data_IF_394480831993
#
_entry.id   IF_394480831993
#
_cell.length_a   1.000
_cell.length_b   1.000
_cell.length_c   1.000
_cell.angle_alpha   90.00
_cell.angle_beta   90.00
_cell.angle_gamma   90.00
#
_symmetry.space_group_name_H-M   'P 1'
#
loop_
_entity.id
_entity.type
_entity.pdbx_description
1 polymer ?
#
# COMPACT_ATOMS: atom_id res chain seq x y z
N UNK A 1 17.54 4.52 3.28
CA UNK A 1 18.36 4.05 2.12
C UNK A 1 18.49 2.49 3.25
N UNK A 2 18.52 1.29 2.97
CA UNK A 2 18.65 0.23 3.56
C UNK A 2 20.26 -0.21 4.24
N UNK A 3 21.10 0.89 3.84
CA UNK A 3 22.57 1.16 4.30
C UNK A 3 22.71 0.81 5.54
N UNK A 4 23.62 -0.07 5.86
CA UNK A 4 24.23 0.09 7.66
C UNK A 4 24.71 1.46 7.86
N UNK A 5 23.94 2.52 8.44
CA UNK A 5 24.58 3.82 8.84
C UNK A 5 26.10 3.75 9.42
N UNK A 6 26.65 4.57 9.11
CA UNK A 6 28.08 4.78 10.06
C UNK A 6 27.45 5.43 10.84
N UNK A 7 26.95 6.22 10.99
CA UNK A 7 26.40 7.07 12.68
C UNK A 7 25.40 6.64 12.50
N UNK A 8 24.25 5.22 13.29
CA UNK A 8 22.99 5.54 13.56
C UNK A 8 22.79 6.33 14.58
N UNK A 9 22.02 6.74 14.63
CA UNK A 9 20.78 7.92 15.39
C UNK A 9 19.37 7.23 15.54
N UNK A 10 18.71 6.88 16.84
CA UNK A 10 17.15 7.23 16.74
C UNK A 10 16.57 8.21 16.94
N UNK A 11 15.29 8.58 16.24
CA UNK A 11 13.90 8.92 16.46
C UNK A 11 13.50 8.70 17.46
N UNK A 12 13.39 9.73 18.67
CA UNK A 12 12.55 9.01 20.26
C UNK A 12 10.82 8.85 19.88
N UNK A 13 10.75 9.38 18.54
CA UNK A 13 9.24 9.68 18.28
C UNK A 13 8.41 8.47 17.31
N UNK A 14 9.49 8.09 16.54
CA UNK A 14 9.71 6.93 15.59
C UNK A 14 10.27 5.53 15.58
N UNK A 15 11.18 5.54 16.94
CA UNK A 15 11.88 4.52 17.30
C UNK A 15 12.74 3.68 16.31
N UNK A 16 12.70 4.63 14.96
CA UNK A 16 13.37 3.90 14.35
C UNK A 16 15.04 4.64 13.80
N UNK A 17 15.45 3.58 13.24
CA UNK A 17 17.37 4.00 13.32
C UNK A 17 17.56 4.72 11.66
N UNK A 18 18.41 5.78 12.05
CA UNK A 18 18.94 6.46 10.65
C UNK A 18 20.50 6.55 10.07
N UNK A 19 20.76 7.52 9.81
CA UNK A 19 22.01 8.26 9.10
C UNK A 19 22.34 9.22 9.43
N UNK A 20 23.14 9.87 10.72
CA UNK A 20 22.74 10.86 11.33
C UNK A 20 22.84 12.06 10.10
N UNK A 21 23.60 12.25 9.42
CA UNK A 21 24.00 13.07 8.37
C UNK A 21 22.13 13.23 7.34
N UNK A 22 21.93 12.32 7.21
CA UNK A 22 20.35 12.32 6.11
C UNK A 22 19.14 12.75 7.23
N UNK A 23 19.16 12.18 8.53
CA UNK A 23 17.96 12.62 9.27
C UNK A 23 18.18 14.50 9.78
N UNK A 24 19.56 14.45 10.17
CA UNK A 24 19.58 15.79 10.42
C UNK A 24 19.40 17.07 8.84
N UNK A 25 19.71 16.13 7.90
CA UNK A 25 19.25 17.04 6.91
C UNK A 25 17.63 17.28 6.73
N UNK A 26 17.42 16.11 6.87
CA UNK A 26 15.68 16.04 6.48
C UNK A 26 15.12 16.91 7.64
N UNK A 27 15.46 17.40 8.77
CA UNK A 27 14.71 17.87 10.15
C UNK A 27 14.91 19.11 9.54
N UNK A 28 16.25 19.67 8.91
CA UNK A 28 16.08 21.24 8.70
C UNK A 28 15.31 21.37 7.51
N UNK A 29 14.79 20.79 6.88
CA UNK A 29 14.50 20.73 5.48
C UNK A 29 12.98 20.90 5.14
N UNK A 30 12.34 19.38 6.83
CA UNK A 30 10.99 19.48 6.53
C UNK A 30 10.28 19.77 8.15
N UNK A 31 11.24 19.93 8.91
CA UNK A 31 10.99 19.86 10.75
C UNK A 31 10.12 18.48 11.00
N UNK A 32 9.89 17.30 10.71
CA UNK A 32 9.16 16.38 10.97
C UNK A 32 9.99 15.08 10.77
N UNK A 33 10.01 14.29 11.26
CA UNK A 33 10.55 12.79 11.18
C UNK A 33 9.42 12.32 9.79
N UNK A 34 10.70 11.22 8.95
CA UNK A 34 10.60 10.55 6.97
C UNK A 34 9.34 9.50 7.67
N UNK A 35 9.07 8.90 8.59
CA UNK A 35 8.09 7.61 8.70
C UNK A 35 7.00 7.97 9.29
N UNK A 36 6.52 8.79 10.33
CA UNK A 36 5.31 8.86 10.91
C UNK A 36 5.06 10.32 10.91
N UNK A 37 5.87 11.21 10.32
CA UNK A 37 5.28 12.87 10.05
C UNK A 37 5.46 13.84 11.33
N UNK A 38 5.74 13.26 12.25
CA UNK A 38 5.05 14.01 13.95
C UNK A 38 6.40 14.91 13.86
N UNK A 39 6.17 16.25 14.09
CA UNK A 39 7.60 16.32 14.81
C UNK A 39 8.72 16.29 15.56
N UNK A 40 10.05 16.65 15.04
CA UNK A 40 11.34 15.98 15.53
C UNK A 40 12.41 17.23 14.96
N UNK A 41 12.85 17.40 15.92
CA UNK A 41 14.35 18.44 16.06
C UNK A 41 15.54 17.50 16.55
N UNK A 42 16.52 18.48 16.17
CA UNK A 42 17.73 17.37 16.26
C UNK A 42 18.43 17.02 17.29
N UNK A 43 17.57 18.03 18.36
CA UNK A 43 18.02 17.65 20.27
C UNK A 43 17.98 16.18 20.65
N UNK A 44 16.20 15.90 19.85
CA UNK A 44 15.52 14.70 20.01
C UNK A 44 16.01 13.34 19.39
N UNK A 45 17.58 13.57 18.91
CA UNK A 45 17.81 12.27 18.16
C UNK A 45 18.63 11.83 19.35
N UNK A 46 18.91 10.41 19.09
CA UNK A 46 19.42 9.67 20.10
C UNK A 46 20.82 8.99 19.93
N UNK A 47 21.94 9.46 19.83
CA UNK A 47 23.30 8.78 19.22
C UNK A 47 23.35 7.39 19.37
N UNK A 48 23.53 6.10 18.75
CA UNK A 48 23.57 4.74 18.96
C UNK A 48 25.00 4.67 18.54
N UNK A 49 25.55 4.15 19.89
CA UNK A 49 27.38 3.87 19.76
C UNK A 49 27.39 2.24 19.43
N UNK A 50 27.71 2.00 18.47
CA UNK A 50 27.85 0.80 17.74
C UNK A 50 29.35 0.51 17.29
N UNK A 51 29.71 -0.54 17.46
CA UNK A 51 31.26 -0.66 16.83
C UNK A 51 30.97 -1.13 15.58
N UNK A 52 32.11 -0.59 14.78
CA UNK A 52 31.90 -0.81 13.09
C UNK A 52 32.30 -1.69 12.87
N UNK A 53 30.89 -2.38 12.58
CA UNK A 53 31.24 -3.67 11.80
C UNK A 53 31.73 -3.12 10.17
N UNK A 54 33.21 -2.87 10.19
CA UNK A 54 33.25 -2.22 8.84
C UNK A 54 33.09 -3.88 7.75
N UNK A 55 32.86 -3.66 6.78
CA UNK A 55 32.97 -4.82 5.91
C UNK A 55 33.66 -4.35 5.21
N UNK A 56 34.46 -5.55 4.86
CA UNK A 56 36.02 -5.31 4.22
C UNK A 56 35.75 -4.83 3.06
N UNK A 57 36.63 -3.89 2.69
CA UNK A 57 36.51 -3.03 0.95
C UNK A 57 37.47 -4.06 0.53
N UNK A 58 36.64 -4.15 -1.03
CA UNK A 58 37.71 -5.09 -1.80
C UNK A 58 38.78 -4.38 -2.14
N UNK A 59 40.15 -5.29 -2.30
CA UNK A 59 41.21 -5.01 -2.77
C UNK A 59 41.78 -4.63 -4.20
N UNK A 60 40.41 -4.32 -5.09
CA UNK A 60 40.64 -3.39 -6.37
C UNK A 60 40.57 -2.09 -5.96
N UNK A 61 40.29 -1.61 -5.00
CA UNK A 61 39.91 0.09 -4.80
C UNK A 61 41.02 0.77 -4.59
N UNK A 62 42.50 0.40 -5.26
CA UNK A 62 43.59 0.78 -5.21
C UNK A 62 44.27 2.01 -6.07
N UNK A 63 43.51 1.71 -7.52
CA UNK A 63 44.00 2.62 -8.58
C UNK A 63 43.14 3.83 -9.14
N UNK A 64 43.69 4.73 -9.30
CA UNK A 64 42.98 5.59 -9.92
C UNK A 64 41.72 5.02 -11.33
N UNK A 65 42.28 3.95 -11.75
CA UNK A 65 41.55 3.61 -12.97
C UNK A 65 40.57 2.90 -12.57
N UNK A 66 40.77 2.38 -11.68
CA UNK A 66 39.43 1.05 -10.71
C UNK A 66 39.10 2.08 -9.77
N UNK A 67 39.07 2.94 -9.23
CA UNK A 67 37.92 3.90 -8.68
C UNK A 67 37.16 4.54 -9.60
N UNK A 68 37.39 4.86 -11.11
CA UNK A 68 36.52 5.23 -11.68
C UNK A 68 35.60 4.26 -12.45
N UNK A 69 36.14 3.17 -13.01
CA UNK A 69 35.50 2.07 -12.90
C UNK A 69 34.30 1.97 -12.29
N UNK A 70 35.04 1.29 -10.67
CA UNK A 70 33.42 1.20 -9.69
C UNK A 70 32.63 2.45 -10.04
N UNK A 71 33.13 3.96 -9.86
CA UNK A 71 32.21 4.79 -9.77
C UNK A 71 30.98 4.58 -11.24
N UNK A 72 31.48 4.28 -12.72
CA UNK A 72 30.59 4.41 -13.36
C UNK A 72 29.89 3.06 -13.13
N UNK A 73 30.11 1.78 -12.72
CA UNK A 73 29.14 0.74 -12.56
C UNK A 73 28.32 0.97 -11.77
N UNK A 74 28.61 1.51 -10.46
CA UNK A 74 27.88 2.27 -9.95
C UNK A 74 26.46 3.21 -10.39
N UNK A 75 27.03 3.84 -11.16
CA UNK A 75 26.18 4.96 -11.60
C UNK A 75 25.30 4.15 -12.75
N UNK A 76 26.04 3.64 -13.26
CA UNK A 76 25.32 2.87 -14.44
C UNK A 76 24.24 2.00 -13.63
N UNK A 77 24.49 1.39 -12.71
CA UNK A 77 23.38 0.37 -12.03
C UNK A 77 22.08 1.71 -11.37
N UNK A 78 22.51 2.68 -10.73
CA UNK A 78 21.56 3.58 -10.05
C UNK A 78 20.78 4.31 -10.86
N UNK A 79 21.18 4.28 -12.45
CA UNK A 79 20.63 5.08 -13.64
C UNK A 79 19.67 3.75 -13.75
N UNK A 80 20.02 2.74 -14.68
CA UNK A 80 19.18 1.87 -14.38
C UNK A 80 18.00 0.69 -13.44
N UNK A 81 18.16 1.44 -12.37
CA UNK A 81 17.07 0.91 -10.62
C UNK A 81 16.18 1.92 -11.12
N UNK A 82 16.54 3.45 -11.18
CA UNK A 82 15.89 4.62 -11.22
C UNK A 82 14.84 4.83 -12.56
N UNK A 83 15.24 3.85 -13.60
CA UNK A 83 14.57 3.92 -14.62
C UNK A 83 13.30 2.30 -14.48
N UNK A 84 13.70 1.56 -13.91
CA UNK A 84 13.17 0.50 -13.80
C UNK A 84 11.80 0.86 -12.43
N UNK A 85 12.15 1.41 -11.61
CA UNK A 85 11.61 2.36 -10.65
C UNK A 85 10.24 3.18 -11.10
N UNK A 86 10.83 3.95 -11.85
CA UNK A 86 9.70 4.87 -12.94
C UNK A 86 9.00 4.12 -13.77
N UNK A 87 9.41 3.30 -14.59
CA UNK A 87 8.51 2.22 -15.23
C UNK A 87 7.43 1.20 -14.18
N UNK A 88 8.03 0.93 -13.00
CA UNK A 88 7.17 -0.01 -12.68
C UNK A 88 6.24 1.18 -12.18
N UNK A 89 6.35 1.94 -11.38
CA UNK A 89 5.64 3.29 -11.02
C UNK A 89 4.42 3.34 -12.14
N UNK A 90 4.80 3.72 -13.22
CA UNK A 90 3.80 4.09 -14.76
C UNK A 90 2.51 2.84 -14.79
N UNK A 91 3.44 1.65 -14.61
CA UNK A 91 2.78 0.44 -14.75
C UNK A 91 2.03 -0.16 -14.01
N UNK A 92 1.76 0.28 -12.61
CA UNK A 92 1.54 0.57 -11.12
C UNK A 92 0.22 1.53 -10.70
N UNK A 93 0.11 2.26 -11.56
CA UNK A 93 -0.60 3.67 -12.02
C UNK A 93 -1.99 2.97 -13.19
N UNK A 94 -1.51 2.33 -14.25
CA UNK A 94 -2.59 1.89 -14.93
C UNK A 94 -3.46 0.94 -14.26
N UNK A 95 -2.66 -0.26 -13.95
CA UNK A 95 -3.34 -1.40 -13.15
C UNK A 95 -4.09 -0.46 -12.41
N UNK A 96 -3.60 -0.34 -11.65
CA UNK A 96 -4.67 0.80 -10.38
C UNK A 96 -6.10 1.48 -11.26
N UNK A 97 -5.78 2.53 -12.12
CA UNK A 97 -6.67 3.06 -12.63
C UNK A 97 -7.56 2.15 -13.48
N UNK A 98 -7.23 1.17 -13.95
CA UNK A 98 -8.31 -0.09 -14.33
C UNK A 98 -9.07 -1.00 -13.54
N UNK A 99 -8.40 -1.63 -12.05
CA UNK A 99 -9.55 -1.85 -11.33
C UNK A 99 -10.09 -0.63 -11.13
N UNK A 100 -9.76 0.29 -10.61
CA UNK A 100 -11.02 1.21 -9.91
C UNK A 100 -11.94 1.77 -11.21
N UNK A 101 -12.09 1.09 -12.02
CA UNK A 101 -12.83 1.67 -13.55
C UNK A 101 -13.52 0.30 -13.59
N UNK A 102 -12.86 -1.29 -12.75
CA UNK A 102 -14.06 -2.46 -12.88
C UNK A 102 -14.85 -2.33 -11.77
N UNK A 103 -13.97 -1.83 -10.98
CA UNK A 103 -14.75 -1.66 -9.47
C UNK A 103 -15.80 -0.94 -9.61
N UNK A 104 -16.19 0.00 -10.17
CA UNK A 104 -16.95 1.01 -10.48
C UNK A 104 -18.13 0.46 -11.10
N UNK A 105 -17.31 -0.34 -12.29
CA UNK A 105 -18.27 -1.04 -13.09
C UNK A 105 -19.35 -1.88 -12.45
N UNK A 106 -18.40 -2.76 -11.38
CA UNK A 106 -18.85 -4.11 -10.44
C UNK A 106 -20.00 -3.29 -9.63
N UNK A 107 -19.45 -2.20 -9.10
CA UNK A 107 -20.89 -1.62 -7.70
C UNK A 107 -22.14 -1.29 -9.00
N UNK A 108 -21.96 -0.86 -9.91
CA UNK A 108 -23.05 -0.51 -10.88
C UNK A 108 -24.17 -2.08 -11.30
N UNK A 109 -23.62 -2.77 -11.34
CA UNK A 109 -23.87 -4.40 -11.36
C UNK A 109 -24.55 -4.84 -10.25
N UNK A 110 -23.58 -4.74 -8.96
CA UNK A 110 -24.65 -5.03 -7.58
C UNK A 110 -25.68 -4.31 -7.65
N UNK A 111 -25.71 -2.91 -7.66
CA UNK A 111 -26.82 -2.20 -7.52
C UNK A 111 -28.48 -2.36 -8.27
N UNK A 112 -27.59 -2.76 -9.56
CA UNK A 112 -29.02 -3.48 -10.27
C UNK A 112 -29.25 -4.77 -9.77
N UNK A 113 -28.47 -5.27 -9.73
CA UNK A 113 -29.01 -7.09 -8.92
C UNK A 113 -29.60 -6.54 -7.77
N UNK A 114 -29.38 -5.90 -6.67
CA UNK A 114 -30.02 -5.50 -5.57
C UNK A 114 -31.54 -5.07 -5.92
N UNK A 115 -31.87 -4.38 -6.94
CA UNK A 115 -32.79 -4.04 -7.42
C UNK A 115 -33.54 -5.06 -8.05
N UNK A 116 -33.39 -5.59 -8.94
CA UNK A 116 -33.67 -7.03 -9.25
C UNK A 116 -34.22 -7.88 -8.04
N UNK A 117 -33.35 -8.39 -7.12
CA UNK A 117 -33.77 -9.34 -6.06
C UNK A 117 -34.52 -8.36 -5.21
N UNK A 118 -35.00 -7.86 -5.35
CA UNK A 118 -35.97 -6.95 -4.24
C UNK A 118 -37.30 -7.16 -4.46
N UNK A 119 -37.35 -6.30 -6.24
CA UNK A 119 -38.62 -6.46 -6.72
C UNK A 119 -39.05 -8.13 -6.80
N UNK A 120 -38.16 -9.04 -7.25
CA UNK A 120 -38.44 -10.19 -7.04
C UNK A 120 -39.24 -10.79 -5.61
N UNK A 121 -38.90 -10.83 -4.71
CA UNK A 121 -39.12 -10.94 -2.89
C UNK A 121 -40.16 -10.21 -2.89
N UNK A 122 -41.13 -8.63 -3.28
CA UNK A 122 -41.73 -8.22 -3.71
C UNK A 122 -43.07 -8.89 -4.17
N UNK A 123 -42.67 -9.27 -5.53
CA UNK A 123 -43.75 -10.42 -6.58
C UNK A 123 -44.08 -11.54 -5.43
N UNK A 124 -43.02 -12.00 -4.47
CA UNK A 124 -43.48 -13.53 -3.94
C UNK A 124 -44.08 -13.42 -3.23
N UNK A 125 -44.15 -11.98 -1.89
CA UNK A 125 -44.58 -11.25 -0.92
C UNK A 125 -46.11 -11.71 -1.48
N UNK A 126 -46.79 -10.75 -2.75
CA UNK A 126 -47.71 -10.56 -3.09
C UNK A 126 -48.30 -12.44 -3.65
N UNK A 127 -47.70 -12.85 -4.01
CA UNK A 127 -48.26 -14.27 -4.54
C UNK A 127 -48.73 -15.06 -3.05
N UNK A 128 -47.86 -14.91 -2.10
CA UNK A 128 -48.45 -16.01 -0.96
C UNK A 128 -49.29 -14.97 -0.48
N UNK A 129 -50.05 -14.14 -0.25
CA UNK A 129 -51.62 -14.37 0.38
C UNK A 129 -52.78 -14.81 -0.20
N UNK A 130 -52.57 -15.02 -1.84
CA UNK A 130 -53.87 -15.31 -2.37
C UNK A 130 -53.35 -17.08 -2.23
N UNK A 131 -52.57 -17.97 -1.89
CA UNK A 131 -52.53 -19.30 -1.58
C UNK A 131 -52.52 -20.13 -0.52
N UNK A 132 -53.01 -19.10 0.74
CA UNK A 132 -53.65 -19.14 1.98
C UNK A 132 -55.19 -19.17 1.96
N UNK A 133 -55.94 -18.49 0.71
CA UNK A 133 -57.33 -18.75 1.20
C UNK A 133 -58.35 -19.49 0.31
N UNK A 134 -58.06 -20.43 -0.02
CA UNK A 134 -58.77 -21.52 -1.57
C UNK A 134 -58.51 -23.02 -0.52
N UNK A 135 -58.41 -23.24 0.90
CA UNK A 135 -58.20 -24.25 1.62
C UNK A 135 -59.56 -24.73 2.58
N UNK A 136 -60.39 -23.72 2.85
CA UNK A 136 -61.77 -23.72 3.54
C UNK A 136 -63.02 -23.01 2.85
N UNK A 137 -63.90 -24.41 2.00
CA UNK A 137 -65.34 -24.00 2.24
C UNK A 137 -65.39 -25.09 0.92
N UNK A 138 -66.54 -25.69 0.96
CA UNK A 138 -67.30 -26.44 1.77
C UNK A 138 -67.80 -27.63 1.82
N UNK A 139 -67.62 -28.59 2.20
CA UNK A 139 -68.28 -30.32 1.86
C UNK A 139 -69.56 -29.66 2.12
N UNK A 140 -70.78 -29.49 1.42
CA UNK A 140 -71.98 -29.77 1.81
C UNK A 140 -72.58 -30.94 1.15
N UNK A 141 -73.96 -31.36 1.79
CA UNK A 141 -74.23 -33.00 1.53
C UNK A 141 -75.47 -33.52 0.69
N UNK A 142 -75.54 -33.90 0.44
CA UNK A 142 -76.23 -35.24 -0.83
C UNK A 142 -77.53 -34.76 -0.19
N UNK A 143 -78.53 -34.99 -1.37
CA UNK A 143 -80.56 -34.91 -1.34
C UNK A 143 -80.76 -34.99 -2.74
N UNK A 144 -81.79 -35.50 -3.17
CA UNK A 144 -82.20 -36.91 -3.24
C UNK A 144 -82.76 -37.68 -4.04
#
# INVERSE_FOLDING_TARGET
SNEVPEQPVISSVSGCVYEKRLITKYIRESGTDPMNGQTLTEDQLIDVKVTPIGKPRPPSATSIPAILKMLQDEWDAVMLHSFTLRQQLQTARQELSHVMYQHDAACRVIARLNKEVTAAREALATLKPQAGVSGQNAIQPVSS
#
